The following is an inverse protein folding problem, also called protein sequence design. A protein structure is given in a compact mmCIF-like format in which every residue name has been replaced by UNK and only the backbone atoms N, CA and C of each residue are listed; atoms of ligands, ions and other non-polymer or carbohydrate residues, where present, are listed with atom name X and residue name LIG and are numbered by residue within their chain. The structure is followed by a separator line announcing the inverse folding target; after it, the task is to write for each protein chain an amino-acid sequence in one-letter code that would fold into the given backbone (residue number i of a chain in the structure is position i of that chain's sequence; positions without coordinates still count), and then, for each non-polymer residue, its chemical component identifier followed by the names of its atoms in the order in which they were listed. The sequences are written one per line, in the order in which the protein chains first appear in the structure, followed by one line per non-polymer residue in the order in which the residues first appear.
data_IF_892693063511
#
_entry.id   IF_892693063511
#
_cell.length_a   1.000
_cell.length_b   1.000
_cell.length_c   1.000
_cell.angle_alpha   90.00
_cell.angle_beta   90.00
_cell.angle_gamma   90.00
#
_symmetry.space_group_name_H-M   'P 1'
#
loop_
_entity.id
_entity.type
_entity.pdbx_description
1 polymer ?
#
# COMPACT_ATOMS: atom_id res chain seq x y z
N UNK A 1 0.66 5.51 -32.81
CA UNK A 1 -0.16 5.79 -31.61
C UNK A 1 -0.24 4.22 -30.55
N UNK A 2 -0.36 3.96 -29.74
CA UNK A 2 0.00 2.25 -29.05
C UNK A 2 -1.30 2.21 -28.85
N UNK A 3 -2.13 0.85 -29.63
CA UNK A 3 -3.48 1.11 -28.64
C UNK A 3 -2.92 0.07 -27.55
N UNK A 4 -3.11 0.08 -26.06
CA UNK A 4 -3.62 -0.51 -25.26
C UNK A 4 -4.84 -1.25 -25.13
N UNK A 5 -4.51 -2.25 -25.31
CA UNK A 5 -6.12 -3.15 -25.01
C UNK A 5 -6.09 -3.42 -23.60
N UNK A 6 -7.21 -3.23 -22.87
CA UNK A 6 -7.71 -2.68 -21.58
C UNK A 6 -8.01 -3.61 -21.13
N UNK A 7 -8.58 -4.55 -22.06
CA UNK A 7 -8.90 -6.10 -21.69
C UNK A 7 -8.11 -7.12 -21.38
N UNK A 8 -6.69 -7.33 -22.39
CA UNK A 8 -5.62 -7.79 -21.71
C UNK A 8 -5.01 -7.45 -20.57
N UNK A 9 -5.62 -7.06 -19.93
CA UNK A 9 -4.77 -6.36 -18.52
C UNK A 9 -5.57 -6.23 -17.30
N UNK A 10 -6.58 -7.22 -17.57
CA UNK A 10 -7.63 -7.83 -16.43
C UNK A 10 -6.92 -8.75 -16.11
N UNK A 11 -5.93 -9.68 -16.92
CA UNK A 11 -5.75 -10.97 -16.57
C UNK A 11 -3.88 -10.92 -16.09
N UNK A 12 -4.02 -9.28 -15.82
CA UNK A 12 -2.30 -8.76 -15.48
C UNK A 12 -2.69 -9.01 -14.12
N UNK A 13 -3.60 -8.37 -13.39
CA UNK A 13 -3.76 -7.54 -12.39
C UNK A 13 -4.87 -8.10 -11.67
N UNK A 14 -4.57 -8.35 -10.10
CA UNK A 14 -5.93 -9.69 -9.35
C UNK A 14 -6.24 -8.18 -8.80
N UNK A 15 -7.16 -7.83 -8.31
CA UNK A 15 -7.42 -7.81 -6.65
C UNK A 15 -8.46 -8.69 -5.59
N UNK A 16 -7.56 -9.31 -5.14
CA UNK A 16 -7.56 -10.37 -4.02
C UNK A 16 -8.00 -9.65 -2.33
N UNK A 17 -9.14 -9.74 -2.52
CA UNK A 17 -10.24 -9.64 -1.04
C UNK A 17 -9.59 -10.70 -0.19
N UNK A 18 -9.09 -10.50 1.08
CA UNK A 18 -8.87 -11.42 2.00
C UNK A 18 -9.88 -10.97 3.28
N UNK A 19 -10.05 -12.09 4.27
CA UNK A 19 -10.78 -12.36 5.05
C UNK A 19 -10.24 -13.28 6.22
N UNK A 20 -10.54 -12.96 7.44
CA UNK A 20 -9.94 -14.07 8.39
C UNK A 20 -10.65 -15.35 8.40
N UNK A 21 -9.98 -16.64 8.15
CA UNK A 21 -10.78 -17.56 7.97
C UNK A 21 -9.38 -18.79 8.23
N UNK A 22 -9.76 -20.25 8.27
CA UNK A 22 -8.94 -21.07 8.36
C UNK A 22 -7.91 -21.42 7.78
N UNK A 23 -8.01 -20.62 6.58
CA UNK A 23 -7.00 -20.37 5.56
C UNK A 23 -6.55 -19.07 5.13
N UNK A 24 -5.46 -19.03 5.69
CA UNK A 24 -5.02 -17.73 5.53
C UNK A 24 -4.46 -17.27 4.30
N UNK A 25 -4.55 -17.91 3.17
CA UNK A 25 -4.58 -17.66 1.68
C UNK A 25 -5.78 -17.48 1.10
N UNK A 26 -6.86 -18.30 1.56
CA UNK A 26 -8.52 -18.04 0.86
C UNK A 26 -8.70 -16.11 0.70
N UNK A 27 -8.86 -16.38 -0.47
CA UNK A 27 -9.24 -15.06 -1.02
C UNK A 27 -10.58 -14.65 -2.13
N UNK A 28 -11.01 -13.85 -2.02
CA UNK A 28 -12.23 -13.34 -3.03
C UNK A 28 -11.74 -12.47 -4.03
N UNK A 29 -11.54 -13.05 -5.34
CA UNK A 29 -11.14 -12.06 -6.45
C UNK A 29 -12.59 -11.04 -6.74
N UNK A 30 -11.89 -9.54 -6.51
CA UNK A 30 -13.12 -8.75 -6.97
C UNK A 30 -12.31 -8.05 -8.34
N UNK A 31 -12.98 -8.10 -9.45
CA UNK A 31 -13.36 -8.19 -10.60
C UNK A 31 -13.48 -7.12 -11.34
N UNK A 32 -13.00 -6.50 -12.19
CA UNK A 32 -13.29 -4.47 -12.52
C UNK A 32 -14.12 -4.95 -13.42
N UNK A 33 -15.40 -4.18 -13.20
CA UNK A 33 -16.79 -3.78 -14.42
C UNK A 33 -17.67 -4.94 -13.82
N UNK A 34 -17.34 -5.78 -13.25
CA UNK A 34 -18.07 -7.04 -12.98
C UNK A 34 -18.63 -6.74 -11.14
N UNK A 35 -19.99 -6.39 -11.27
CA UNK A 35 -20.73 -5.78 -9.90
C UNK A 35 -21.12 -7.02 -8.64
N UNK A 36 -21.30 -8.12 -9.58
CA UNK A 36 -21.45 -9.54 -9.16
C UNK A 36 -20.46 -10.01 -8.14
N UNK A 37 -19.21 -9.99 -9.04
CA UNK A 37 -17.71 -10.53 -8.14
C UNK A 37 -17.40 -9.91 -6.64
N UNK A 38 -18.43 -8.43 -6.37
CA UNK A 38 -18.30 -7.18 -5.67
C UNK A 38 -19.51 -8.05 -4.60
N UNK A 39 -20.41 -8.22 -4.94
CA UNK A 39 -21.75 -8.27 -4.29
C UNK A 39 -21.34 -9.91 -3.79
N UNK A 40 -21.21 -10.45 -3.97
CA UNK A 40 -21.07 -12.17 -4.01
C UNK A 40 -19.69 -12.31 -2.67
N UNK A 41 -18.58 -11.22 -2.92
CA UNK A 41 -17.60 -11.04 -1.95
C UNK A 41 -18.60 -10.82 -0.50
N UNK A 42 -17.57 -11.37 0.40
CA UNK A 42 -17.72 -10.39 1.91
C UNK A 42 -16.85 -8.83 1.91
N UNK A 43 -17.18 -8.43 0.56
CA UNK A 43 -16.82 -6.91 0.78
C UNK A 43 -17.98 -5.98 1.61
N UNK A 44 -17.64 -5.34 2.45
CA UNK A 44 -18.57 -4.10 3.06
C UNK A 44 -18.54 -2.52 2.64
N UNK A 45 -19.49 -2.56 2.04
CA UNK A 45 -20.07 -0.98 1.24
C UNK A 45 -20.14 0.09 2.44
N UNK A 46 -19.30 1.21 2.36
CA UNK A 46 -18.99 2.48 3.05
C UNK A 46 -17.83 1.83 4.31
N UNK A 47 -17.12 0.46 4.47
CA UNK A 47 -16.07 0.31 5.31
C UNK A 47 -15.05 0.95 4.75
N UNK A 48 -14.08 1.48 5.87
CA UNK A 48 -12.70 1.62 5.39
C UNK A 48 -12.28 0.67 4.71
N UNK A 49 -11.26 0.67 3.54
CA UNK A 49 -10.28 -0.10 2.27
C UNK A 49 -9.68 0.23 2.66
N UNK A 50 -8.49 -1.23 2.74
CA UNK A 50 -7.02 -0.61 2.70
C UNK A 50 -6.35 -1.62 1.43
N UNK A 51 -6.13 -0.47 0.30
CA UNK A 51 -5.44 -1.65 -0.72
C UNK A 51 -3.43 -1.86 -0.59
N UNK A 52 -2.98 -2.88 -0.23
CA UNK A 52 -1.96 -3.24 -0.14
C UNK A 52 -1.18 -3.82 -1.49
N UNK A 53 -0.09 -3.14 -1.68
CA UNK A 53 0.34 -3.34 -3.36
C UNK A 53 2.19 -3.56 -2.90
N UNK A 54 2.29 -4.28 -3.66
CA UNK A 54 3.45 -5.24 -3.63
C UNK A 54 4.68 -4.51 -4.74
N UNK A 55 5.73 -5.05 -4.36
CA UNK A 55 6.41 -4.64 -5.18
C UNK A 55 7.09 -5.19 -6.12
N UNK A 56 8.28 -5.50 -6.68
CA UNK A 56 9.47 -5.64 -7.61
C UNK A 56 9.54 -7.28 -7.28
N UNK A 57 9.78 -8.59 -7.83
CA UNK A 57 9.03 -9.74 -8.22
C UNK A 57 8.72 -10.08 -6.47
N UNK A 58 7.20 -9.89 -6.29
CA UNK A 58 6.73 -10.00 -5.86
C UNK A 58 5.13 -10.50 -5.90
N UNK A 59 4.19 -10.79 -5.04
CA UNK A 59 3.03 -11.24 -5.32
C UNK A 59 2.45 -11.26 -4.02
N UNK A 60 1.14 -11.38 -4.25
CA UNK A 60 0.37 -11.48 -3.09
C UNK A 60 0.31 -12.87 -1.66
N UNK A 61 1.43 -13.93 -1.87
CA UNK A 61 1.85 -14.58 -1.59
C UNK A 61 3.19 -14.31 -0.91
N UNK A 62 3.60 -12.96 -1.43
CA UNK A 62 5.26 -12.90 -0.57
C UNK A 62 4.73 -12.54 0.99
N UNK A 63 6.20 -12.42 1.37
CA UNK A 63 6.16 -12.20 3.10
C UNK A 63 5.26 -10.93 3.08
N UNK A 64 5.89 -9.61 2.41
CA UNK A 64 5.43 -7.94 3.08
C UNK A 64 4.10 -8.20 3.06
N UNK A 65 3.36 -8.50 1.80
CA UNK A 65 2.36 -9.06 1.24
C UNK A 65 0.99 -9.56 2.54
N UNK A 66 1.81 -10.58 2.83
CA UNK A 66 1.54 -11.83 3.98
C UNK A 66 1.16 -11.24 5.36
N UNK A 67 2.12 -10.50 5.49
CA UNK A 67 2.92 -9.88 7.30
C UNK A 67 1.74 -8.74 7.30
N UNK A 68 1.81 -8.14 6.28
CA UNK A 68 0.84 -6.51 5.91
C UNK A 68 -0.13 -6.80 6.48
N UNK A 69 -0.54 -7.86 5.27
CA UNK A 69 -2.34 -8.32 5.30
C UNK A 69 -2.50 -9.11 6.69
N UNK A 70 -1.95 -9.64 7.36
CA UNK A 70 -2.10 -10.67 8.35
C UNK A 70 -1.99 -9.61 9.30
N UNK A 71 -1.51 -8.40 9.82
CA UNK A 71 -1.57 -7.03 10.74
C UNK A 71 -2.98 -6.78 11.13
N UNK A 72 -3.12 -6.59 9.76
CA UNK A 72 -4.27 -5.84 9.31
C UNK A 72 -5.24 -6.38 10.09
N UNK A 73 -5.80 -8.02 9.23
CA UNK A 73 -6.55 -9.35 9.49
C UNK A 73 -6.79 -9.37 11.54
N UNK A 74 -5.87 -9.22 11.76
CA UNK A 74 -5.42 -9.74 13.47
C UNK A 74 -5.64 -8.12 14.38
N UNK A 75 -5.92 -7.35 13.19
CA UNK A 75 -6.21 -5.80 14.22
C UNK A 75 -7.90 -5.73 14.92
N UNK A 76 -7.61 -4.69 15.54
CA UNK A 76 -9.20 -4.28 15.68
C UNK A 76 -10.01 -3.52 14.66
N UNK A 77 -9.38 -2.99 13.62
CA UNK A 77 -9.46 -2.30 12.37
C UNK A 77 -10.63 -3.59 12.24
N UNK A 78 -11.91 -2.87 11.46
CA UNK A 78 -13.33 -3.51 10.71
C UNK A 78 -13.11 -3.12 9.36
N UNK A 79 -11.96 -2.92 8.31
CA UNK A 79 -12.16 -2.74 7.28
C UNK A 79 -12.17 -3.65 6.11
N UNK A 80 -12.04 -3.41 4.49
CA UNK A 80 -12.12 -4.18 3.29
C UNK A 80 -10.36 -4.20 3.56
N UNK A 81 -9.70 -5.40 3.40
CA UNK A 81 -8.87 -5.64 2.63
C UNK A 81 -8.54 -6.42 1.32
N UNK A 82 -7.72 -5.57 0.60
CA UNK A 82 -7.83 -6.34 -0.67
C UNK A 82 -5.96 -5.41 -1.12
N UNK A 83 -5.26 -7.09 -1.72
CA UNK A 83 -4.05 -6.73 -2.08
C UNK A 83 -4.33 -7.21 -2.95
N UNK A 84 -3.57 -6.17 -4.20
CA UNK A 84 -3.11 -5.55 -5.50
C UNK A 84 -2.39 -6.50 -5.97
N UNK A 85 -2.31 -7.52 -6.60
CA UNK A 85 -1.48 -7.90 -7.13
C UNK A 85 -1.13 -8.56 -8.48
N UNK A 86 -0.20 -7.77 -9.09
CA UNK A 86 0.60 -7.48 -10.01
C UNK A 86 1.97 -7.99 -10.71
N UNK A 87 2.46 -9.64 -9.79
CA UNK A 87 3.13 -10.28 -10.16
C UNK A 87 3.64 -10.52 -11.88
N UNK A 88 2.40 -10.79 -12.80
CA UNK A 88 2.87 -10.83 -13.85
C UNK A 88 4.03 -9.47 -14.44
N UNK A 89 3.36 -8.17 -14.08
CA UNK A 89 4.11 -7.08 -14.94
C UNK A 89 5.35 -6.83 -13.99
N UNK A 90 5.15 -6.89 -12.59
CA UNK A 90 6.63 -6.88 -11.74
C UNK A 90 7.28 -8.17 -11.52
N UNK A 91 6.99 -9.46 -11.88
CA UNK A 91 8.05 -10.35 -11.88
C UNK A 91 8.29 -10.56 -13.21
N UNK A 92 8.97 -9.71 -14.42
CA UNK A 92 9.10 -10.57 -15.78
C UNK A 92 10.08 -11.69 -15.74
N UNK A 93 9.94 -12.61 -16.52
CA UNK A 93 10.45 -14.06 -16.52
C UNK A 93 11.66 -13.68 -17.32
N UNK A 94 12.97 -13.93 -17.69
CA UNK A 94 13.27 -15.08 -16.91
C UNK A 94 14.38 -14.61 -15.63
N UNK A 95 14.45 -15.97 -14.84
CA UNK A 95 15.22 -15.81 -13.09
C UNK A 95 16.36 -14.85 -12.92
N UNK A 96 16.94 -14.71 -13.61
CA UNK A 96 18.16 -13.82 -13.33
C UNK A 96 17.77 -12.54 -13.17
N UNK A 97 18.42 -11.92 -11.83
CA UNK A 97 18.74 -10.15 -11.83
C UNK A 97 19.47 -9.97 -12.62
N UNK A 98 18.76 -9.12 -14.16
CA UNK A 98 19.51 -7.97 -14.72
C UNK A 98 18.48 -7.05 -14.53
N UNK A 99 19.20 -5.80 -14.30
CA UNK A 99 19.08 -4.37 -14.95
C UNK A 99 17.84 -4.48 -15.57
N UNK A 100 17.68 -4.73 -16.63
CA UNK A 100 16.37 -4.77 -17.94
C UNK A 100 15.57 -5.16 -17.17
N UNK A 101 15.08 -6.38 -16.64
CA UNK A 101 13.88 -6.89 -15.98
C UNK A 101 13.19 -5.87 -14.70
N UNK A 102 14.10 -5.08 -14.43
CA UNK A 102 14.01 -4.31 -13.10
C UNK A 102 13.03 -2.89 -13.75
N UNK A 103 13.96 -2.73 -14.66
CA UNK A 103 13.78 -1.56 -15.78
C UNK A 103 12.33 -1.85 -16.45
N UNK A 104 11.53 -3.00 -16.63
CA UNK A 104 10.53 -3.65 -16.99
C UNK A 104 9.95 -3.17 -16.36
N UNK A 105 10.08 -3.55 -14.90
CA UNK A 105 8.51 -3.66 -14.08
C UNK A 105 8.67 -1.99 -13.56
N UNK A 106 9.91 -1.29 -13.57
CA UNK A 106 9.61 0.18 -13.64
C UNK A 106 8.29 0.78 -14.93
N UNK A 107 8.86 0.56 -15.96
CA UNK A 107 7.70 0.77 -16.93
C UNK A 107 5.92 0.50 -16.81
N UNK A 108 6.14 -0.55 -16.04
CA UNK A 108 4.99 -0.82 -15.97
C UNK A 108 4.24 -0.61 -14.69
N UNK A 109 5.01 0.20 -14.24
CA UNK A 109 3.99 0.97 -12.72
C UNK A 109 3.17 2.04 -12.76
N UNK A 110 3.37 2.77 -14.02
CA UNK A 110 2.46 3.78 -14.47
C UNK A 110 0.88 2.87 -15.20
N UNK A 111 0.99 1.79 -15.67
CA UNK A 111 0.43 1.04 -15.88
C UNK A 111 -0.61 0.71 -14.91
N UNK A 112 -0.03 0.05 -13.74
CA UNK A 112 -0.32 -0.61 -12.86
C UNK A 112 -1.31 -0.01 -11.81
N UNK A 113 -0.84 1.85 -11.45
CA UNK A 113 -1.29 2.77 -11.11
C UNK A 113 -2.37 2.88 -11.70
N UNK A 114 -2.51 3.48 -13.25
CA UNK A 114 -4.27 3.47 -13.72
C UNK A 114 -5.01 2.43 -13.20
N UNK A 115 -4.62 1.26 -13.87
CA UNK A 115 -5.51 0.18 -13.26
C UNK A 115 -6.02 -0.16 -11.82
N UNK A 116 -5.55 0.01 -11.03
CA UNK A 116 -5.70 0.79 -9.72
C UNK A 116 -6.64 1.91 -9.34
N UNK A 117 -6.15 2.92 -9.92
CA UNK A 117 -7.26 3.99 -9.90
C UNK A 117 -8.53 3.47 -10.58
N UNK A 118 -8.02 2.84 -11.86
CA UNK A 118 -9.31 2.70 -12.80
C UNK A 118 -10.84 1.61 -11.69
N UNK A 119 -10.06 0.82 -11.03
CA UNK A 119 -10.60 0.10 -9.79
C UNK A 119 -11.45 0.70 -8.73
N UNK A 120 -10.44 1.65 -8.12
CA UNK A 120 -11.68 2.47 -7.48
C UNK A 120 -11.87 3.57 -7.67
N UNK A 121 -11.85 4.13 -8.85
CA UNK A 121 -12.85 4.91 -9.71
C UNK A 121 -14.23 3.49 -9.59
N UNK A 122 -14.14 3.22 -10.27
CA UNK A 122 -15.41 2.51 -10.39
C UNK A 122 -15.91 1.42 -9.24
N UNK A 123 -15.29 1.55 -8.37
CA UNK A 123 -15.91 1.21 -6.79
C UNK A 123 -16.38 1.94 -5.96
N UNK A 124 -16.05 3.31 -6.62
CA UNK A 124 -16.47 4.38 -6.05
C UNK A 124 -18.30 5.08 -6.69
N UNK A 125 -17.73 5.03 -8.21
CA UNK A 125 -19.18 5.12 -8.59
C UNK A 125 -20.09 4.40 -8.44
N UNK A 126 -20.20 3.23 -8.53
CA UNK A 126 -20.78 2.12 -8.33
C UNK A 126 -21.37 1.91 -6.65
N UNK A 127 -20.95 2.84 -5.41
CA UNK A 127 -21.62 3.37 -4.66
C UNK A 127 -20.83 2.26 -3.40
N UNK A 128 -19.75 1.37 -3.85
CA UNK A 128 -19.12 0.73 -2.45
C UNK A 128 -18.32 1.13 -1.87
N UNK A 129 -17.59 2.27 -2.23
CA UNK A 129 -16.44 3.18 -1.27
C UNK A 129 -16.32 4.48 -2.03
N UNK A 130 -15.92 5.38 -0.75
CA UNK A 130 -15.90 6.85 -0.75
C UNK A 130 -14.43 6.69 -0.64
N UNK A 131 -13.97 8.23 -1.27
CA UNK A 131 -12.03 8.01 -1.52
C UNK A 131 -11.55 8.82 -0.11
N UNK A 132 -12.02 9.51 0.65
CA UNK A 132 -11.66 9.56 2.07
C UNK A 132 -11.31 8.46 3.16
N UNK A 133 -11.81 7.07 2.84
CA UNK A 133 -11.88 6.10 3.50
C UNK A 133 -10.66 4.88 2.87
N UNK A 134 -10.23 5.03 1.74
CA UNK A 134 -9.37 4.23 1.06
C UNK A 134 -7.67 4.44 1.64
N UNK A 135 -7.25 3.89 1.90
CA UNK A 135 -5.68 3.68 2.62
C UNK A 135 -4.90 2.84 1.27
N UNK A 136 -4.27 3.43 1.41
CA UNK A 136 -3.16 2.29 -0.15
C UNK A 136 -1.69 2.40 0.97
N UNK A 137 -1.54 0.82 0.98
CA UNK A 137 -0.21 1.04 1.73
C UNK A 137 0.83 0.21 0.61
N UNK A 138 1.81 0.63 -0.02
CA UNK A 138 2.67 0.43 -1.21
C UNK A 138 3.63 0.15 -0.50
N UNK A 139 4.78 -0.96 -0.85
CA UNK A 139 6.06 -1.30 -0.73
C UNK A 139 6.74 -1.06 -1.64
N UNK A 140 8.01 -0.69 -2.08
CA UNK A 140 8.87 -0.65 -3.14
C UNK A 140 8.44 -0.05 -3.95
N UNK A 141 8.01 -0.54 -5.62
CA UNK A 141 7.62 -0.01 -6.71
C UNK A 141 6.00 0.26 -6.18
N UNK A 142 5.52 -0.88 -5.13
CA UNK A 142 4.17 0.07 -4.85
C UNK A 142 4.05 0.87 -4.39
N UNK A 143 4.79 1.53 -3.86
CA UNK A 143 4.58 2.78 -3.25
C UNK A 143 4.35 3.80 -4.28
N UNK A 144 5.22 3.82 -5.15
CA UNK A 144 5.15 4.47 -6.49
C UNK A 144 3.62 4.56 -7.42
N UNK A 145 3.38 2.93 -7.49
CA UNK A 145 2.02 2.81 -7.60
C UNK A 145 0.86 3.75 -6.80
N UNK A 146 1.07 3.05 -5.48
CA UNK A 146 0.41 3.99 -4.68
C UNK A 146 -0.22 5.52 -4.83
N UNK A 147 1.24 6.39 -5.25
CA UNK A 147 1.09 7.78 -5.15
C UNK A 147 0.68 8.28 -6.72
N UNK A 148 0.49 7.22 -7.88
CA UNK A 148 0.31 7.31 -8.87
C UNK A 148 -1.07 7.63 -9.33
N UNK A 149 -1.64 6.06 -8.45
CA UNK A 149 -3.06 6.17 -8.13
C UNK A 149 -3.60 7.03 -7.73
N UNK A 150 -3.03 7.59 -6.53
CA UNK A 150 -3.88 8.96 -6.08
C UNK A 150 -3.39 9.68 -6.85
N UNK A 151 -2.67 10.24 -7.40
CA UNK A 151 -2.69 11.50 -8.60
C UNK A 151 -3.93 10.89 -9.77
N UNK A 152 -4.18 9.64 -9.97
CA UNK A 152 -4.68 9.67 -11.19
C UNK A 152 -6.23 9.84 -10.22
N UNK A 153 -6.46 9.18 -9.37
CA UNK A 153 -8.24 10.00 -8.56
C UNK A 153 -8.10 11.22 -8.21
N UNK A 154 -7.38 11.87 -7.94
CA UNK A 154 -7.01 12.83 -7.90
C UNK A 154 -7.70 13.99 -9.06
N UNK A 155 -7.24 13.72 -10.48
CA UNK A 155 -7.42 14.05 -11.49
C UNK A 155 -8.48 13.91 -12.55
N UNK A 156 -9.60 12.78 -11.73
CA UNK A 156 -10.74 12.28 -11.99
C UNK A 156 -11.50 12.69 -11.20
N UNK A 157 -11.51 12.79 -10.26
CA UNK A 157 -12.82 13.06 -9.08
C UNK A 157 -12.45 14.43 -8.45
N UNK A 158 -12.40 15.25 -9.70
CA UNK A 158 -12.39 16.96 -8.86
C UNK A 158 -11.40 17.10 -8.10
N UNK A 159 -10.13 17.13 -7.56
CA UNK A 159 -9.40 17.05 -6.60
C UNK A 159 -9.38 15.73 -5.40
N UNK A 160 -10.48 15.38 -5.05
CA UNK A 160 -10.88 14.68 -3.81
C UNK A 160 -9.63 13.20 -3.75
N UNK A 161 -9.36 13.87 -2.69
CA UNK A 161 -7.99 13.17 -2.57
C UNK A 161 -8.22 11.32 -1.51
N UNK A 162 -7.56 10.96 -1.71
CA UNK A 162 -8.08 9.27 -0.45
C UNK A 162 -7.38 10.14 0.58
N UNK A 163 -7.78 8.59 1.72
CA UNK A 163 -7.46 9.26 3.12
C UNK A 163 -5.85 9.60 3.83
N UNK A 164 -4.99 8.42 2.96
CA UNK A 164 -4.11 8.37 3.11
C UNK A 164 -2.84 7.27 2.35
N UNK A 165 -1.89 7.65 1.75
CA UNK A 165 -0.89 6.43 1.27
C UNK A 165 0.34 6.20 2.44
N UNK A 166 0.50 4.76 2.60
CA UNK A 166 2.04 4.65 3.41
C UNK A 166 2.85 4.31 2.51
N UNK A 167 4.17 4.90 1.84
CA UNK A 167 4.93 4.32 1.33
C UNK A 167 6.17 3.85 1.98
N UNK A 168 6.12 2.74 1.96
CA UNK A 168 7.15 1.81 2.32
C UNK A 168 8.34 1.60 1.62
N UNK A 169 9.52 1.86 2.39
CA UNK A 169 10.70 1.59 1.05
C UNK A 169 11.36 0.27 0.83
N UNK A 170 12.03 -0.08 -0.16
CA UNK A 170 12.27 -1.56 -0.77
C UNK A 170 13.61 -2.20 0.08
N UNK A 171 13.79 -1.44 1.58
CA UNK A 171 14.49 -1.79 2.32
C UNK A 171 14.11 -2.86 3.23
N UNK A 172 14.63 -3.90 3.32
CA UNK A 172 14.10 -5.58 3.69
C UNK A 172 12.53 -5.63 5.17
N UNK A 173 13.60 -4.00 5.81
CA UNK A 173 12.52 -4.27 7.45
C UNK A 173 11.75 -3.00 7.48
N UNK A 174 11.40 -2.49 6.65
CA UNK A 174 10.76 -1.21 6.44
C UNK A 174 9.44 -1.66 6.79
N UNK A 175 8.68 -2.86 5.74
CA UNK A 175 7.14 -3.16 6.28
C UNK A 175 7.58 -4.03 7.24
N UNK A 176 8.28 -4.32 8.00
CA UNK A 176 8.15 -5.50 9.05
C UNK A 176 8.29 -4.02 10.51
N UNK A 177 8.89 -3.20 10.59
CA UNK A 177 8.70 -2.21 10.92
C UNK A 177 7.18 -1.63 11.06
N UNK A 178 7.10 -1.36 10.01
CA UNK A 178 5.13 -0.33 9.85
C UNK A 178 4.54 -2.09 10.70
N UNK A 179 4.61 -3.43 10.32
CA UNK A 179 3.75 -4.04 10.99
C UNK A 179 4.07 -4.17 12.33
N UNK A 180 5.47 -3.55 12.87
CA UNK A 180 5.29 -4.06 14.02
C UNK A 180 4.50 -2.51 14.94
N UNK A 181 4.34 -1.75 14.39
CA UNK A 181 3.31 -0.57 15.06
C UNK A 181 2.76 -0.98 15.11
N UNK A 182 1.43 -1.82 15.29
CA UNK A 182 0.71 -2.52 15.19
C UNK A 182 0.07 -3.21 16.68
N UNK A 183 1.19 -3.46 17.25
CA UNK A 183 1.03 -3.49 18.76
C UNK A 183 2.37 -2.88 19.67
N UNK A 184 3.32 -2.34 19.15
CA UNK A 184 4.10 -1.40 19.72
C UNK A 184 3.93 0.27 19.05
N UNK A 185 4.23 1.10 20.23
CA UNK A 185 4.06 2.68 19.70
C UNK A 185 5.53 2.45 19.52
N UNK A 186 5.84 3.21 18.39
CA UNK A 186 6.94 3.46 17.93
C UNK A 186 7.03 5.18 17.85
N UNK A 187 7.78 5.58 18.74
CA UNK A 187 7.72 7.36 18.67
C UNK A 187 9.17 8.06 18.15
N UNK A 188 8.28 8.71 16.85
CA UNK A 188 9.32 9.14 16.04
C UNK A 188 9.49 11.12 16.48
N UNK A 189 10.50 11.89 16.21
CA UNK A 189 10.74 13.05 16.63
C UNK A 189 11.38 13.68 15.71
N UNK A 190 10.75 14.85 15.14
CA UNK A 190 10.96 16.37 14.47
C UNK A 190 12.78 16.43 14.97
N UNK A 191 13.20 16.08 14.29
CA UNK A 191 14.65 16.72 14.64
C UNK A 191 15.80 16.85 14.05
N UNK A 192 16.57 17.91 13.51
CA UNK A 192 17.03 18.42 12.23
C UNK A 192 18.71 17.85 12.66
N UNK A 193 18.94 16.91 11.67
CA UNK A 193 20.69 15.90 11.59
C UNK A 193 21.65 16.77 11.43
N UNK A 194 20.79 18.46 10.88
CA UNK A 194 21.93 19.51 9.93
C UNK A 194 22.94 20.17 10.74
N UNK A 195 22.38 20.19 12.52
CA UNK A 195 23.37 20.79 13.50
C UNK A 195 24.15 20.46 13.93
N UNK A 196 23.95 19.12 14.92
CA UNK A 196 25.06 18.53 15.57
C UNK A 196 24.84 17.21 15.49
N UNK A 197 25.80 16.61 16.23
CA UNK A 197 25.28 15.10 16.58
C UNK A 197 24.86 14.86 18.03
N UNK A 198 25.15 16.13 18.88
CA UNK A 198 24.83 16.00 20.39
C UNK A 198 23.99 16.76 20.60
N UNK A 199 23.77 18.27 19.36
CA UNK A 199 21.78 18.41 19.58
C UNK A 199 20.85 17.35 19.19
N UNK A 200 21.47 16.55 17.92
CA UNK A 200 20.13 15.77 17.64
C UNK A 200 20.19 14.90 18.61
N UNK A 201 21.16 14.02 19.58
CA UNK A 201 20.58 12.92 20.32
C UNK A 201 20.14 13.50 21.53
N UNK A 202 20.07 14.88 22.02
CA UNK A 202 19.90 15.84 22.83
C UNK A 202 17.88 15.79 22.35
N UNK A 203 17.96 15.99 21.13
CA UNK A 203 16.66 16.03 20.68
C UNK A 203 15.68 14.58 20.60
N UNK A 204 16.54 14.05 20.03
CA UNK A 204 15.67 12.62 20.04
C UNK A 204 14.92 12.16 21.48
N UNK A 205 16.11 12.33 22.49
CA UNK A 205 16.11 12.60 24.22
C UNK A 205 15.29 13.06 24.14
N UNK A 206 14.83 14.27 23.75
CA UNK A 206 13.22 15.12 24.73
C UNK A 206 12.10 15.11 23.74
N UNK A 207 12.70 14.83 22.66
CA UNK A 207 11.43 14.68 21.49
C UNK A 207 10.31 16.12 21.86
N UNK A 208 10.17 17.09 21.64
CA UNK A 208 9.37 17.67 21.82
C UNK A 208 7.85 17.86 21.27
N UNK A 209 8.17 17.16 19.74
CA UNK A 209 6.65 16.77 19.05
C UNK A 209 6.70 15.48 18.54
N UNK A 210 6.24 14.53 19.76
CA UNK A 210 6.34 13.63 19.73
C UNK A 210 5.03 12.92 18.43
N UNK A 211 5.76 12.44 17.56
CA UNK A 211 4.33 11.36 16.76
C UNK A 211 4.61 9.82 16.47
N UNK A 212 3.60 8.92 16.40
CA UNK A 212 3.55 7.41 16.51
C UNK A 212 3.80 7.67 14.78
N UNK A 213 4.69 6.35 14.48
CA UNK A 213 5.32 6.39 13.25
C UNK A 213 4.24 4.64 13.02
N UNK A 214 4.24 4.84 11.96
CA UNK A 214 3.59 3.14 11.23
C UNK A 214 1.75 3.37 11.38
N UNK A 215 1.36 2.47 11.28
CA UNK A 215 -0.46 2.26 11.62
C UNK A 215 -1.62 3.76 11.84
N UNK A 216 -0.90 4.41 13.05
CA UNK A 216 -0.85 5.22 13.67
C UNK A 216 -0.19 6.80 13.71
N UNK A 217 0.06 6.60 12.53
CA UNK A 217 0.80 7.86 12.14
C UNK A 217 -0.40 9.30 11.87
N UNK A 218 -0.42 10.51 12.37
CA UNK A 218 -1.51 11.53 11.92
C UNK A 218 -0.92 11.60 10.65
N UNK A 219 -2.02 12.16 9.99
CA UNK A 219 -1.91 12.58 8.58
C UNK A 219 -2.10 14.39 8.46
N UNK A 220 -1.72 14.81 9.56
CA UNK A 220 -1.44 15.97 10.13
C UNK A 220 0.40 16.10 10.42
N UNK A 221 0.71 14.77 10.13
CA UNK A 221 2.19 15.29 10.65
C UNK A 221 3.22 15.78 9.23
N UNK A 222 4.05 16.12 9.02
CA UNK A 222 4.61 17.03 8.24
C UNK A 222 5.77 17.39 8.30
N UNK A 223 7.02 16.78 7.91
CA UNK A 223 8.67 16.64 7.64
C UNK A 223 9.36 15.62 8.14
N UNK A 224 10.50 15.49 8.13
CA UNK A 224 11.42 14.61 8.85
C UNK A 224 11.18 14.46 9.89
N UNK A 225 10.93 13.33 10.40
CA UNK A 225 11.34 12.25 11.32
C UNK A 225 11.79 11.17 11.52
N UNK A 226 13.05 11.08 12.89
CA UNK A 226 13.88 10.04 13.30
C UNK A 226 13.02 9.60 14.89
N UNK A 227 13.47 8.09 14.48
CA UNK A 227 13.24 7.12 15.66
C UNK A 227 14.44 6.35 16.02
N UNK A 228 14.73 6.09 16.99
CA UNK A 228 15.57 5.10 17.31
C UNK A 228 15.19 3.79 17.96
N UNK A 229 15.43 2.79 17.47
CA UNK A 229 14.74 1.12 17.71
C UNK A 229 16.06 0.71 18.11
N UNK A 230 16.49 -0.24 19.32
CA UNK A 230 17.27 -0.72 19.55
C UNK A 230 17.54 -2.02 18.98
N UNK A 231 16.63 -2.40 18.35
CA UNK A 231 16.66 -3.65 17.40
C UNK A 231 15.76 -3.41 16.00
N UNK A 232 16.35 -4.23 15.03
CA UNK A 232 15.10 -4.34 13.98
C UNK A 232 14.71 -5.68 14.28
N UNK A 233 12.87 -5.15 14.39
CA UNK A 233 11.99 -6.99 14.42
C UNK A 233 12.50 -7.92 13.42
#
# INVERSE_FOLDING_TARGET
MMKVDFQALSDLIIFAKFLSTSDPNFKQELVLHNIDSVRQSAFQAGQKTVFIIHGFRSSYLSEMSQIVKNAYLSSHFHYNYIVVDWEKLGNPQPPELTSSLYFLAVKNVPIVAQRVAEFVSWLKDSGFLVLDQIHMVGHSLGAHVSGLAGRNLQAWHNSEKIFRITGVCSHRFSYKLYVASFTKNFIACNCSPFVDLIIFHFCISTCPQPVLMGVYCPTSASGQYYLETTNPP
#
